data_IF_709553298370
#
_entry.id   IF_709553298370
#
_cell.length_a   1.000
_cell.length_b   1.000
_cell.length_c   1.000
_cell.angle_alpha   90.00
_cell.angle_beta   90.00
_cell.angle_gamma   90.00
#
_symmetry.space_group_name_H-M   'P 1'
#
loop_
_entity.id
_entity.type
_entity.pdbx_description
1 polymer ?
#
# COMPACT_ATOMS: atom_id res chain seq x y z
N UNK A 1 -25.29 -7.37 1.96
CA UNK A 1 -24.20 -8.16 1.67
C UNK A 1 -24.61 -9.68 1.63
N UNK A 2 -25.37 -10.03 1.73
CA UNK A 2 -25.96 -11.73 1.38
C UNK A 2 -26.16 -11.60 0.07
N UNK A 3 -27.15 -10.88 -0.70
CA UNK A 3 -27.49 -10.88 -2.22
C UNK A 3 -26.60 -10.68 -2.80
N UNK A 4 -25.10 -10.04 -2.65
CA UNK A 4 -23.84 -9.66 -3.41
C UNK A 4 -23.13 -11.43 -3.16
N UNK A 5 -22.96 -12.15 -2.37
CA UNK A 5 -22.57 -13.65 -1.90
C UNK A 5 -23.13 -14.55 -2.62
N UNK A 6 -25.17 -14.32 -2.99
CA UNK A 6 -25.55 -15.27 -3.47
C UNK A 6 -25.47 -15.07 -4.99
N UNK A 7 -25.29 -14.05 -5.72
CA UNK A 7 -24.93 -13.79 -7.50
C UNK A 7 -23.94 -14.25 -7.72
N UNK A 8 -22.30 -14.88 -6.59
CA UNK A 8 -21.23 -15.76 -6.79
C UNK A 8 -21.26 -16.87 -6.61
N UNK A 9 -22.41 -17.30 -5.45
CA UNK A 9 -22.53 -18.65 -5.34
C UNK A 9 -23.73 -19.18 -4.92
N UNK A 10 -24.23 -20.17 -5.88
CA UNK A 10 -25.51 -21.02 -5.86
C UNK A 10 -25.50 -21.88 -5.10
N UNK A 11 -24.64 -22.34 -4.26
CA UNK A 11 -24.59 -23.69 -3.21
C UNK A 11 -25.42 -22.88 -2.11
N UNK A 12 -26.47 -23.34 -1.81
CA UNK A 12 -27.42 -23.48 -0.80
C UNK A 12 -26.39 -23.67 0.84
N UNK A 13 -25.78 -24.66 0.79
CA UNK A 13 -24.99 -25.25 1.75
C UNK A 13 -23.76 -23.90 2.08
N UNK A 14 -23.30 -23.57 1.20
CA UNK A 14 -21.98 -22.56 1.24
C UNK A 14 -22.93 -21.04 1.90
N UNK A 15 -23.71 -21.02 1.77
CA UNK A 15 -24.68 -19.56 1.50
C UNK A 15 -25.06 -19.72 3.44
N UNK A 16 -25.63 -20.84 3.47
CA UNK A 16 -26.17 -21.11 4.68
C UNK A 16 -24.75 -21.03 5.71
N UNK A 17 -23.91 -21.88 5.56
CA UNK A 17 -22.66 -21.40 6.22
C UNK A 17 -21.62 -20.06 6.60
N UNK A 18 -21.43 -19.36 5.20
CA UNK A 18 -21.28 -17.91 5.24
C UNK A 18 -22.55 -17.03 6.46
N UNK A 19 -23.66 -17.37 5.91
CA UNK A 19 -24.97 -17.03 7.10
C UNK A 19 -24.52 -16.57 8.30
N UNK A 20 -24.35 -18.06 9.08
CA UNK A 20 -23.65 -18.65 10.48
C UNK A 20 -22.50 -18.14 10.55
N UNK A 21 -21.48 -18.10 10.08
CA UNK A 21 -20.30 -17.18 10.09
C UNK A 21 -20.78 -15.63 10.52
N UNK A 22 -21.44 -14.97 9.34
CA UNK A 22 -22.02 -13.42 10.11
C UNK A 22 -22.65 -13.38 10.99
N UNK A 23 -23.83 -14.08 11.89
CA UNK A 23 -24.44 -14.24 12.83
C UNK A 23 -23.55 -14.82 13.97
N UNK A 24 -22.23 -15.28 14.34
CA UNK A 24 -21.67 -16.26 15.24
C UNK A 24 -21.11 -14.76 15.98
N UNK A 25 -21.53 -14.76 17.19
CA UNK A 25 -21.06 -13.52 18.10
C UNK A 25 -19.20 -13.80 18.35
N UNK A 26 -19.07 -12.74 18.88
CA UNK A 26 -17.08 -12.59 19.24
C UNK A 26 -17.27 -12.86 20.88
N UNK A 27 -16.85 -13.97 20.84
CA UNK A 27 -16.15 -15.19 22.12
C UNK A 27 -15.12 -13.56 22.75
N UNK A 28 -15.10 -13.10 23.21
CA UNK A 28 -14.20 -12.44 23.97
C UNK A 28 -13.62 -13.25 25.15
N UNK A 29 -11.90 -13.11 25.45
CA UNK A 29 -11.03 -13.61 26.19
C UNK A 29 -11.68 -14.09 27.53
N UNK A 30 -12.54 -13.32 27.81
CA UNK A 30 -13.25 -13.75 29.24
C UNK A 30 -14.14 -14.62 29.24
N UNK A 31 -14.21 -15.01 28.10
CA UNK A 31 -15.47 -16.35 27.43
C UNK A 31 -16.95 -15.56 27.63
N UNK A 32 -17.30 -14.81 27.61
CA UNK A 32 -18.42 -13.51 27.16
C UNK A 32 -18.46 -13.39 25.95
N UNK A 33 -19.81 -14.13 25.69
CA UNK A 33 -20.30 -14.06 23.92
C UNK A 33 -20.85 -12.63 23.76
N UNK A 34 -20.07 -11.79 22.57
CA UNK A 34 -20.74 -10.58 22.64
C UNK A 34 -21.44 -10.86 21.27
N UNK A 35 -22.85 -10.53 20.95
CA UNK A 35 -23.31 -10.37 19.46
C UNK A 35 -23.03 -9.38 18.59
N UNK A 36 -22.50 -9.88 17.35
CA UNK A 36 -22.24 -8.71 16.14
C UNK A 36 -23.51 -8.43 15.39
N UNK A 37 -23.95 -7.27 15.99
CA UNK A 37 -24.95 -6.17 15.57
C UNK A 37 -24.83 -5.85 14.20
N UNK A 38 -23.52 -5.62 13.52
CA UNK A 38 -22.99 -5.59 12.43
C UNK A 38 -21.75 -5.60 12.19
N UNK A 39 -21.07 -6.15 11.02
CA UNK A 39 -20.08 -6.90 10.05
C UNK A 39 -19.84 -8.03 10.28
N UNK A 40 -18.36 -8.26 10.62
CA UNK A 40 -17.37 -9.52 10.84
C UNK A 40 -16.64 -8.98 11.87
N UNK A 41 -16.18 -9.94 12.99
CA UNK A 41 -15.36 -9.84 13.65
C UNK A 41 -13.50 -9.46 12.87
N UNK A 42 -13.04 -8.45 13.46
CA UNK A 42 -11.97 -7.71 13.13
C UNK A 42 -10.65 -9.34 12.85
N UNK A 43 -10.04 -9.40 11.79
CA UNK A 43 -9.11 -10.96 11.98
C UNK A 43 -9.81 -12.11 11.94
N UNK A 44 -11.26 -12.56 11.57
CA UNK A 44 -11.66 -13.60 11.24
C UNK A 44 -11.53 -13.90 9.64
N UNK A 45 -10.92 -15.47 9.13
CA UNK A 45 -10.83 -15.64 8.01
C UNK A 45 -11.46 -14.97 7.04
N UNK A 46 -12.57 -15.00 6.71
CA UNK A 46 -13.42 -14.70 5.65
C UNK A 46 -13.76 -13.14 5.68
N UNK A 47 -13.89 -12.24 6.94
CA UNK A 47 -13.73 -10.91 6.88
C UNK A 47 -13.56 -10.54 5.50
N UNK A 48 -11.93 -10.36 5.10
CA UNK A 48 -11.53 -9.74 4.04
C UNK A 48 -12.06 -10.18 3.02
N UNK A 49 -12.38 -11.45 2.36
CA UNK A 49 -13.40 -11.74 1.48
C UNK A 49 -14.45 -10.96 1.54
N UNK A 50 -15.72 -11.09 2.72
CA UNK A 50 -16.79 -10.32 2.43
C UNK A 50 -16.60 -9.05 2.42
N UNK A 51 -15.88 -8.70 2.57
CA UNK A 51 -15.36 -6.82 2.86
C UNK A 51 -15.13 -6.41 1.38
N UNK A 52 -14.60 -6.78 0.57
CA UNK A 52 -14.33 -7.36 -0.72
C UNK A 52 -15.46 -7.91 -1.51
N UNK A 53 -16.20 -8.56 -1.49
CA UNK A 53 -17.64 -8.63 -1.59
C UNK A 53 -18.91 -7.85 -1.63
N UNK A 54 -18.42 -6.89 -0.61
CA UNK A 54 -19.46 -5.63 0.00
C UNK A 54 -19.29 -4.81 -0.78
N UNK A 55 -17.44 -4.26 -0.75
CA UNK A 55 -17.03 -3.17 -1.71
C UNK A 55 -17.33 -3.05 -3.01
N UNK A 56 -17.61 -4.53 -3.62
CA UNK A 56 -17.77 -4.56 -5.10
C UNK A 56 -19.06 -3.72 -5.77
N UNK A 57 -19.77 -3.06 -4.86
CA UNK A 57 -20.97 -2.08 -5.40
C UNK A 57 -19.89 -0.85 -5.74
N UNK A 58 -18.95 -0.25 -5.30
CA UNK A 58 -17.93 0.71 -5.44
C UNK A 58 -17.55 0.01 -6.26
N UNK A 59 -16.76 -1.00 -6.93
CA UNK A 59 -16.18 -1.20 -8.00
C UNK A 59 -17.15 -1.38 -9.33
N UNK A 60 -18.79 -1.63 -9.27
CA UNK A 60 -19.15 -2.21 -10.44
C UNK A 60 -19.95 0.07 -10.75
N UNK A 61 -20.37 0.44 -9.33
CA UNK A 61 -20.87 1.87 -9.87
C UNK A 61 -19.64 2.76 -10.97
N UNK A 62 -18.67 2.66 -10.20
CA UNK A 62 -17.28 3.27 -10.70
C UNK A 62 -17.99 3.26 -12.06
N UNK A 63 -17.33 1.54 -12.48
CA UNK A 63 -17.22 0.77 -13.90
C UNK A 63 -18.08 1.49 -14.78
N UNK A 64 -19.40 0.89 -14.42
CA UNK A 64 -20.24 1.71 -14.91
C UNK A 64 -20.72 3.09 -15.25
N UNK A 65 -20.35 4.07 -14.56
CA UNK A 65 -20.01 5.61 -14.62
C UNK A 65 -20.13 6.06 -15.95
N UNK A 66 -20.42 6.64 -16.69
CA UNK A 66 -20.23 8.02 -18.23
C UNK A 66 -18.68 8.16 -18.03
N UNK A 67 -18.01 8.68 -17.26
CA UNK A 67 -16.66 8.82 -16.96
C UNK A 67 -15.48 7.94 -16.42
N UNK A 68 -16.07 6.59 -16.19
CA UNK A 68 -15.58 5.43 -15.70
C UNK A 68 -14.34 4.46 -16.96
N UNK A 69 -13.95 3.41 -16.22
CA UNK A 69 -13.16 2.95 -16.77
C UNK A 69 -13.39 1.94 -18.32
N UNK A 70 -14.60 1.63 -18.05
CA UNK A 70 -15.60 0.78 -19.09
C UNK A 70 -15.58 2.22 -20.71
N UNK A 71 -16.13 3.37 -20.01
CA UNK A 71 -15.98 4.14 -21.13
C UNK A 71 -14.99 4.52 -22.27
N UNK A 72 -15.29 4.29 -23.60
CA UNK A 72 -14.21 4.40 -24.84
C UNK A 72 -13.65 5.63 -24.91
N UNK A 73 -12.25 5.54 -25.32
CA UNK A 73 -10.99 6.68 -26.07
C UNK A 73 -11.98 7.59 -26.49
N UNK A 74 -12.78 7.25 -27.07
CA UNK A 74 -13.59 8.35 -27.93
C UNK A 74 -14.58 9.50 -27.01
N UNK A 75 -15.67 8.41 -25.99
CA UNK A 75 -16.20 9.40 -25.22
C UNK A 75 -15.44 10.15 -24.11
N UNK A 76 -14.42 9.28 -23.84
CA UNK A 76 -13.45 9.78 -22.74
C UNK A 76 -13.01 11.32 -23.19
N UNK A 77 -12.36 11.28 -24.85
CA UNK A 77 -12.18 12.50 -25.46
C UNK A 77 -13.30 13.22 -25.42
N UNK A 78 -14.13 12.99 -26.08
CA UNK A 78 -15.87 13.96 -25.72
C UNK A 78 -15.90 14.34 -25.02
N UNK A 79 -15.77 13.80 -23.06
CA UNK A 79 -16.34 14.62 -22.18
C UNK A 79 -15.28 15.46 -21.70
N UNK A 80 -14.12 15.07 -21.73
CA UNK A 80 -12.97 16.23 -21.84
C UNK A 80 -13.16 17.37 -22.42
N UNK A 81 -13.80 17.73 -24.02
CA UNK A 81 -14.38 18.84 -24.70
C UNK A 81 -15.09 19.64 -24.40
N UNK A 82 -15.90 18.55 -23.23
CA UNK A 82 -16.83 19.04 -22.65
C UNK A 82 -17.11 19.73 -21.35
N UNK A 83 -15.78 19.44 -20.75
CA UNK A 83 -15.07 19.90 -19.46
C UNK A 83 -15.61 18.91 -18.40
N UNK A 84 -16.31 17.81 -18.75
CA UNK A 84 -16.77 16.46 -17.84
C UNK A 84 -15.72 15.86 -17.27
N UNK A 85 -15.46 15.22 -16.09
CA UNK A 85 -14.92 14.74 -15.62
C UNK A 85 -14.77 13.01 -16.25
N UNK A 86 -13.41 12.63 -16.16
CA UNK A 86 -13.26 11.34 -16.24
C UNK A 86 -12.70 10.62 -14.85
N UNK A 87 -12.87 9.35 -14.85
CA UNK A 87 -12.28 8.82 -13.63
C UNK A 87 -12.02 7.61 -13.61
N UNK A 88 -11.00 7.07 -12.21
CA UNK A 88 -10.54 5.53 -12.26
C UNK A 88 -10.47 5.64 -11.11
N UNK A 89 -10.83 4.56 -10.69
CA UNK A 89 -10.50 4.06 -9.08
C UNK A 89 -10.15 2.72 -9.55
N UNK A 90 -8.95 3.02 -7.94
CA UNK A 90 -7.51 2.24 -8.19
C UNK A 90 -8.19 1.16 -6.13
N UNK A 91 -8.37 -0.09 -5.81
CA UNK A 91 -8.91 0.04 -4.35
C UNK A 91 -7.82 -1.59 -4.03
N UNK A 92 -7.76 -1.50 -2.73
CA UNK A 92 -6.68 -2.61 -2.56
C UNK A 92 -7.51 -2.99 -1.20
N UNK A 93 -8.29 -4.05 -0.93
CA UNK A 93 -9.25 -4.22 -0.11
C UNK A 93 -10.14 -3.11 0.75
N UNK A 94 -10.05 -2.41 1.41
CA UNK A 94 -10.80 -1.52 1.87
C UNK A 94 -10.35 -0.01 1.78
N UNK A 95 -8.83 -0.01 1.29
CA UNK A 95 -8.10 1.28 1.34
C UNK A 95 -8.52 1.50 -0.37
N UNK A 96 -8.55 2.50 -0.76
CA UNK A 96 -8.78 2.84 -2.58
C UNK A 96 -8.82 4.63 -2.81
N UNK A 97 -8.09 4.89 -4.12
CA UNK A 97 -8.09 6.06 -4.53
C UNK A 97 -8.64 6.11 -5.91
N UNK A 98 -9.40 7.29 -5.59
CA UNK A 98 -10.23 7.68 -6.88
C UNK A 98 -9.18 8.90 -7.79
N UNK A 99 -9.26 8.29 -9.21
CA UNK A 99 -8.31 9.82 -9.74
C UNK A 99 -9.18 9.89 -11.01
N UNK A 100 -9.06 11.41 -10.39
CA UNK A 100 -10.39 12.24 -11.32
C UNK A 100 -9.84 13.25 -12.28
N UNK A 101 -10.10 13.32 -13.10
CA UNK A 101 -9.76 14.11 -14.39
C UNK A 101 -10.90 15.08 -15.02
N UNK A 102 -10.57 16.19 -13.66
CA UNK A 102 -11.40 17.22 -13.60
C UNK A 102 -11.08 18.36 -13.07
N UNK A 103 -12.18 19.18 -12.20
CA UNK A 103 -11.92 20.07 -11.58
C UNK A 103 -12.37 19.62 -9.71
N UNK A 104 -11.56 20.64 -8.90
CA UNK A 104 -12.26 20.42 -7.56
C UNK A 104 -13.68 19.60 -7.29
N UNK A 105 -14.22 20.71 -7.49
CA UNK A 105 -15.97 20.18 -7.54
C UNK A 105 -16.70 19.27 -8.37
N UNK A 106 -15.58 18.57 -9.49
CA UNK A 106 -16.26 17.31 -9.66
C UNK A 106 -15.84 16.10 -9.05
N UNK A 107 -14.71 16.28 -8.06
CA UNK A 107 -13.90 15.28 -7.36
C UNK A 107 -14.67 15.50 -6.20
N UNK A 108 -15.25 16.52 -5.50
CA UNK A 108 -16.27 16.74 -4.38
C UNK A 108 -17.74 15.97 -5.01
N UNK A 109 -18.26 16.29 -5.92
CA UNK A 109 -19.75 15.48 -6.14
C UNK A 109 -19.33 14.23 -6.60
N UNK A 110 -18.23 14.03 -7.25
CA UNK A 110 -17.97 12.70 -6.93
C UNK A 110 -17.83 11.65 -5.34
N UNK A 111 -17.32 12.33 -4.38
CA UNK A 111 -17.36 11.35 -2.94
C UNK A 111 -18.81 11.81 -2.79
N UNK A 112 -19.29 12.42 -2.94
CA UNK A 112 -20.53 12.74 -2.47
C UNK A 112 -21.77 11.12 -3.10
N UNK A 113 -21.42 11.26 -4.12
CA UNK A 113 -21.90 10.42 -5.15
C UNK A 113 -21.84 8.89 -4.32
N UNK A 114 -20.30 8.74 -4.07
CA UNK A 114 -19.70 7.24 -3.62
C UNK A 114 -20.32 7.24 -1.81
N UNK A 115 -20.37 8.73 -1.13
CA UNK A 115 -20.68 8.81 -0.10
C UNK A 115 -22.21 7.34 0.20
N UNK A 116 -23.24 8.40 -0.74
CA UNK A 116 -24.88 7.56 -1.01
C UNK A 116 -24.48 5.92 -1.34
N UNK A 117 -23.61 5.79 -2.48
CA UNK A 117 -23.62 4.38 -2.57
C UNK A 117 -23.43 3.47 -1.58
N UNK A 118 -22.11 3.87 -0.60
CA UNK A 118 -21.71 3.03 0.45
C UNK A 118 -22.69 3.26 1.32
N UNK A 119 -23.46 4.13 1.81
CA UNK A 119 -24.73 3.95 2.73
C UNK A 119 -25.54 3.31 2.66
N UNK A 120 -25.97 2.48 1.46
CA UNK A 120 -26.68 1.90 0.81
C UNK A 120 -26.27 0.34 1.38
N UNK A 121 -25.12 0.23 1.93
CA UNK A 121 -24.76 -0.93 2.44
C UNK A 121 -24.57 -0.88 4.05
N UNK A 122 -24.49 0.26 4.62
CA UNK A 122 -24.62 0.45 5.85
C UNK A 122 -23.11 0.84 6.22
N UNK A 123 -22.04 1.61 5.24
CA UNK A 123 -20.50 1.82 5.12
C UNK A 123 -21.12 3.35 4.86
N UNK A 124 -19.81 4.39 6.11
CA UNK A 124 -19.76 5.80 5.86
C UNK A 124 -18.00 5.84 5.21
N UNK A 125 -18.23 7.13 5.00
CA UNK A 125 -16.73 7.73 4.82
C UNK A 125 -15.98 8.29 5.63
N UNK A 126 -15.09 8.14 6.33
CA UNK A 126 -14.15 8.71 7.41
C UNK A 126 -14.18 10.30 6.82
N UNK A 127 -14.38 11.44 7.29
CA UNK A 127 -14.34 12.53 7.06
C UNK A 127 -12.78 12.78 7.62
N UNK A 128 -11.82 12.28 8.53
CA UNK A 128 -10.36 12.15 8.48
C UNK A 128 -9.73 11.55 7.49
N UNK A 129 -10.38 10.55 6.83
CA UNK A 129 -9.42 9.93 6.16
C UNK A 129 -9.35 9.85 4.26
N UNK A 130 -11.11 10.81 4.09
CA UNK A 130 -11.05 10.73 3.05
C UNK A 130 -10.54 12.44 2.28
N UNK A 131 -9.49 12.18 1.55
CA UNK A 131 -9.14 13.66 1.67
C UNK A 131 -9.01 13.96 0.26
N UNK A 132 -9.26 15.24 -0.31
CA UNK A 132 -9.15 15.51 -2.20
C UNK A 132 -7.89 16.54 -2.22
N UNK A 133 -7.13 15.68 -3.12
CA UNK A 133 -6.00 16.47 -2.97
C UNK A 133 -5.83 16.88 -4.51
N UNK A 134 -5.40 17.65 -5.07
CA UNK A 134 -4.30 18.37 -6.25
C UNK A 134 -2.64 16.90 -6.29
N UNK A 135 -2.62 16.47 -7.58
CA UNK A 135 -1.49 15.94 -8.04
C UNK A 135 -0.79 15.73 -8.07
N UNK A 136 -0.15 17.98 -7.79
CA UNK A 136 0.96 18.63 -7.59
C UNK A 136 1.18 18.39 -6.08
N UNK A 137 0.24 18.32 -5.44
CA UNK A 137 0.25 18.26 -3.99
C UNK A 137 0.82 16.89 -3.41
N UNK A 138 0.17 15.75 -3.99
CA UNK A 138 0.31 14.19 -4.16
C UNK A 138 -0.52 13.80 -3.35
N UNK A 139 -0.45 12.42 -3.47
CA UNK A 139 -1.40 11.66 -2.26
C UNK A 139 -0.05 10.43 -1.96
N UNK A 140 -0.46 9.76 -0.64
CA UNK A 140 -0.18 8.93 0.04
C UNK A 140 -1.08 7.63 -0.24
N UNK A 141 -0.54 6.38 -1.00
CA UNK A 141 -1.37 5.02 -1.07
C UNK A 141 -0.66 3.70 -1.30
N UNK A 142 -0.97 3.01 0.08
CA UNK A 142 -0.49 2.06 -0.28
C UNK A 142 1.08 2.17 0.27
N UNK A 143 1.78 2.96 1.12
CA UNK A 143 3.11 3.16 1.09
C UNK A 143 4.10 4.14 0.58
N UNK A 144 3.15 4.32 -1.06
CA UNK A 144 3.58 5.39 -2.00
C UNK A 144 3.39 6.58 -1.97
N UNK A 145 3.83 7.32 -2.32
CA UNK A 145 3.73 8.80 -2.87
C UNK A 145 3.65 9.10 -4.32
N UNK A 146 2.87 9.42 -4.65
CA UNK A 146 2.25 10.05 -5.93
C UNK A 146 2.29 11.10 -6.38
N UNK A 147 2.92 11.72 -6.70
CA UNK A 147 3.06 13.24 -7.25
C UNK A 147 3.55 13.91 -8.50
N UNK A 148 2.95 14.48 -8.91
CA UNK A 148 3.38 15.76 -10.02
C UNK A 148 4.58 16.25 -10.08
N UNK A 149 6.02 16.62 -10.31
CA UNK A 149 6.89 17.41 -10.34
C UNK A 149 7.34 17.86 -11.77
N UNK A 150 7.35 18.90 -11.71
CA UNK A 150 8.49 19.53 -12.69
C UNK A 150 9.96 19.11 -12.96
N UNK A 151 10.18 18.29 -14.13
CA UNK A 151 11.54 17.71 -14.15
C UNK A 151 12.70 18.94 -14.63
N UNK A 152 13.76 18.90 -13.65
CA UNK A 152 14.80 19.64 -13.76
C UNK A 152 15.20 19.46 -15.08
N UNK A 153 15.68 21.32 -15.75
CA UNK A 153 16.30 21.12 -16.89
C UNK A 153 15.85 20.98 -18.37
N UNK A 154 14.18 20.38 -18.28
CA UNK A 154 13.15 20.29 -19.29
C UNK A 154 12.42 21.29 -19.14
N UNK A 155 11.56 21.78 -18.19
CA UNK A 155 10.34 22.09 -17.86
C UNK A 155 9.14 21.57 -17.76
N UNK A 156 9.19 20.43 -18.06
CA UNK A 156 7.99 19.57 -18.03
C UNK A 156 7.74 18.63 -17.22
N UNK A 157 6.73 18.57 -16.68
CA UNK A 157 6.08 18.04 -15.38
C UNK A 157 5.75 16.26 -16.17
N UNK A 158 6.04 15.66 -14.81
CA UNK A 158 5.80 14.28 -14.62
C UNK A 158 5.31 13.69 -13.37
N UNK A 159 4.45 12.78 -13.60
CA UNK A 159 4.15 12.20 -12.27
C UNK A 159 5.22 10.80 -12.12
N UNK A 160 5.61 11.33 -10.54
CA UNK A 160 6.28 10.13 -9.96
C UNK A 160 5.76 9.53 -8.83
N UNK A 161 5.82 8.22 -8.71
CA UNK A 161 5.58 7.19 -7.39
C UNK A 161 6.93 6.97 -7.13
N UNK A 162 6.94 7.14 -5.76
CA UNK A 162 8.47 6.72 -4.83
C UNK A 162 7.65 6.54 -3.46
N UNK A 163 8.50 6.01 -2.39
CA UNK A 163 8.68 5.51 -1.09
C UNK A 163 8.00 6.81 -0.33
N UNK A 164 6.62 6.35 0.36
CA UNK A 164 6.18 8.11 1.05
C UNK A 164 7.45 7.75 2.48
N UNK A 165 7.12 9.57 3.06
CA UNK A 165 7.97 9.70 4.02
C UNK A 165 7.52 8.47 5.34
N UNK A 166 6.34 8.80 5.43
CA UNK A 166 5.77 7.61 6.60
C UNK A 166 6.53 6.10 6.64
N UNK A 167 6.78 5.27 5.26
CA UNK A 167 6.82 3.98 4.77
C UNK A 167 7.85 4.29 4.75
N UNK A 168 9.37 5.03 4.69
CA UNK A 168 10.73 4.95 4.88
C UNK A 168 10.94 5.29 6.74
N UNK A 169 10.33 6.02 7.00
CA UNK A 169 10.28 6.15 9.01
C UNK A 169 9.89 4.73 9.51
N UNK A 170 9.33 4.09 8.61
CA UNK A 170 8.87 3.00 9.86
C UNK A 170 9.96 2.05 9.51
N UNK A 171 10.65 1.60 8.45
CA UNK A 171 11.26 0.69 8.57
C UNK A 171 12.44 0.92 9.00
N UNK A 172 13.20 2.50 9.03
CA UNK A 172 14.23 3.09 10.04
C UNK A 172 13.85 2.74 11.26
N UNK A 173 12.46 2.60 11.79
CA UNK A 173 12.39 3.01 13.11
C UNK A 173 12.78 1.04 13.35
N UNK A 174 11.91 0.54 12.51
CA UNK A 174 12.54 -0.97 12.99
C UNK A 174 13.85 -1.22 12.48
N UNK A 175 14.43 -0.70 11.75
CA UNK A 175 16.21 -0.66 12.07
C UNK A 175 16.82 -0.36 12.99
N UNK A 176 16.49 0.84 13.64
CA UNK A 176 16.67 1.49 14.84
C UNK A 176 16.35 0.30 16.20
N UNK A 177 14.97 -0.02 16.14
CA UNK A 177 14.97 -0.86 17.38
C UNK A 177 15.94 -2.46 17.34
N UNK A 178 15.62 -2.91 16.04
CA UNK A 178 16.25 -4.33 15.89
C UNK A 178 18.22 -4.00 16.25
N UNK A 179 18.53 -2.70 15.95
CA UNK A 179 20.18 -2.49 16.30
C UNK A 179 20.36 -1.97 17.83
N UNK A 180 18.95 -1.71 18.87
CA UNK A 180 19.28 -1.18 20.24
C UNK A 180 18.82 -2.27 21.00
N UNK A 181 17.85 -3.31 20.49
CA UNK A 181 17.01 -4.04 21.56
C UNK A 181 17.58 -5.19 22.37
N UNK A 182 19.14 -5.65 21.56
CA UNK A 182 20.29 -6.55 21.90
C UNK A 182 21.39 -5.99 20.75
N UNK A 183 22.21 -5.96 21.93
CA UNK A 183 23.94 -5.42 21.44
C UNK A 183 24.49 -6.97 22.25
N UNK A 184 24.25 -7.78 22.86
CA UNK A 184 24.91 -9.22 23.26
C UNK A 184 24.95 -10.16 21.88
N UNK A 185 23.88 -10.22 20.95
CA UNK A 185 23.52 -10.86 20.11
C UNK A 185 25.00 -11.21 18.74
N UNK A 186 25.56 -12.15 18.10
CA UNK A 186 25.94 -12.28 17.37
C UNK A 186 25.72 -10.76 16.32
N UNK A 187 26.89 -10.49 15.32
CA UNK A 187 26.13 -9.51 14.59
C UNK A 187 26.06 -10.64 13.20
N UNK A 188 26.36 -11.66 13.03
CA UNK A 188 25.17 -12.78 11.82
C UNK A 188 24.24 -12.28 12.20
N UNK A 189 23.83 -12.56 13.22
CA UNK A 189 22.05 -13.03 13.54
C UNK A 189 21.50 -11.45 13.36
N UNK A 190 22.51 -11.06 14.17
CA UNK A 190 21.37 -9.32 13.33
C UNK A 190 21.65 -8.82 11.64
N UNK A 191 22.22 -9.30 10.80
CA UNK A 191 22.78 -8.89 9.54
C UNK A 191 21.50 -10.30 9.43
N UNK A 192 21.32 -11.26 9.39
CA UNK A 192 20.48 -12.00 8.48
C UNK A 192 19.01 -11.46 9.24
N UNK A 193 18.72 -10.75 10.02
CA UNK A 193 17.64 -9.93 10.63
C UNK A 193 17.39 -8.84 9.52
N UNK A 194 18.22 -8.33 9.53
CA UNK A 194 18.10 -7.04 8.66
C UNK A 194 17.59 -7.44 7.73
N UNK A 195 18.89 -8.14 6.97
CA UNK A 195 18.76 -8.52 5.33
C UNK A 195 17.60 -9.18 4.86
N UNK A 196 16.87 -9.85 5.90
CA UNK A 196 15.30 -10.12 5.72
C UNK A 196 14.14 -9.18 5.42
N UNK A 197 14.09 -8.09 6.48
CA UNK A 197 13.45 -7.31 6.43
C UNK A 197 14.11 -6.26 5.53
N UNK A 198 15.04 -5.92 4.60
CA UNK A 198 15.69 -4.96 3.52
C UNK A 198 15.00 -5.06 2.49
N UNK A 199 15.42 -6.95 2.37
CA UNK A 199 15.26 -7.84 0.86
C UNK A 199 13.78 -7.46 0.72
N UNK A 200 12.57 -8.18 1.56
CA UNK A 200 11.18 -7.40 1.86
C UNK A 200 11.19 -6.45 1.36
N UNK A 201 11.13 -4.75 1.51
CA UNK A 201 11.05 -3.60 1.69
C UNK A 201 11.75 -2.94 0.22
N UNK A 202 12.75 -3.46 -0.20
CA UNK A 202 13.45 -2.88 -1.52
C UNK A 202 12.47 -3.99 -2.51
N UNK A 203 12.21 -4.75 -2.39
CA UNK A 203 11.35 -5.73 -3.56
C UNK A 203 10.01 -5.09 -3.35
N UNK A 204 9.17 -4.74 -2.82
CA UNK A 204 7.99 -3.66 -3.11
C UNK A 204 8.20 -2.37 -3.53
N UNK A 205 9.38 -2.08 -2.88
CA UNK A 205 9.20 -0.45 -2.99
C UNK A 205 10.15 -0.83 -4.64
N UNK A 206 10.95 -1.22 -5.42
CA UNK A 206 11.42 -1.29 -6.35
C UNK A 206 10.90 -0.57 -7.60
N UNK A 207 9.60 -0.90 -7.66
CA UNK A 207 8.83 -0.09 -8.69
C UNK A 207 8.83 1.27 -8.96
N UNK A 208 9.81 1.89 -8.51
CA UNK A 208 9.04 3.08 -8.48
C UNK A 208 10.05 4.05 -8.31
N UNK A 209 10.58 5.34 -8.45
CA UNK A 209 11.38 6.12 -8.88
C UNK A 209 12.13 6.46 -7.24
N UNK A 210 12.55 4.88 -6.41
CA UNK A 210 13.77 5.22 -5.62
C UNK A 210 14.79 4.46 -5.13
N UNK A 211 15.46 4.94 -6.00
CA UNK A 211 16.94 4.85 -6.00
C UNK A 211 17.64 5.98 -5.09
N UNK A 212 17.24 7.09 -4.90
CA UNK A 212 17.54 8.17 -3.57
C UNK A 212 16.77 8.12 -2.35
N UNK A 213 15.86 7.22 -2.25
CA UNK A 213 15.22 6.77 -1.01
C UNK A 213 16.41 5.40 -0.81
N UNK A 214 16.48 4.90 -1.52
CA UNK A 214 17.58 3.82 -1.08
C UNK A 214 19.20 3.80 -1.03
N UNK A 215 19.40 4.63 -1.30
CA UNK A 215 20.69 5.15 -1.29
C UNK A 215 20.72 6.19 0.00
N UNK A 216 19.56 6.77 0.38
CA UNK A 216 19.14 7.16 1.79
C UNK A 216 19.24 6.11 2.65
N UNK A 217 18.63 5.06 2.94
CA UNK A 217 18.53 3.90 3.58
C UNK A 217 19.40 3.28 3.93
N UNK A 218 20.57 3.30 2.76
CA UNK A 218 21.62 2.00 2.85
C UNK A 218 22.34 3.07 3.90
N UNK A 219 22.46 4.54 3.55
CA UNK A 219 23.35 5.49 4.50
C UNK A 219 23.21 5.61 6.28
N UNK A 220 21.74 5.57 6.31
CA UNK A 220 20.89 5.12 7.65
C UNK A 220 21.59 3.76 8.22
N UNK A 221 21.40 2.49 7.23
CA UNK A 221 21.57 1.73 8.09
C UNK A 221 22.65 1.58 8.04
N UNK A 222 23.85 1.84 7.65
CA UNK A 222 25.10 1.94 7.87
C UNK A 222 25.47 2.65 9.20
N UNK A 223 25.21 3.57 9.45
CA UNK A 223 25.62 4.07 10.31
C UNK A 223 24.86 3.43 11.74
N UNK A 224 23.45 3.32 11.60
CA UNK A 224 22.80 2.47 13.15
C UNK A 224 23.63 1.03 13.43
N UNK A 225 24.23 0.15 12.30
CA UNK A 225 25.26 -0.55 12.42
C UNK A 225 26.59 -0.62 12.86
N UNK A 226 27.17 0.46 12.37
CA UNK A 226 28.65 1.40 13.19
C UNK A 226 28.69 1.39 14.52
N UNK A 227 27.18 2.39 15.14
CA UNK A 227 26.95 2.54 16.27
C UNK A 227 26.62 0.96 17.10
N UNK A 228 26.12 0.34 16.54
CA UNK A 228 25.83 -1.15 17.42
C UNK A 228 27.44 -1.71 17.26
N UNK A 229 27.81 -1.68 16.42
CA UNK A 229 29.32 -2.60 16.70
C UNK A 229 30.55 -1.42 17.73
N UNK A 230 30.32 -0.54 17.68
CA UNK A 230 30.73 0.11 18.58
C UNK A 230 30.20 0.33 20.35
N UNK A 231 28.71 0.05 20.38
CA UNK A 231 28.06 -0.40 21.68
C UNK A 231 28.30 -1.62 22.16
N UNK A 232 28.69 -2.32 21.15
CA UNK A 232 29.17 -4.20 21.92
C UNK A 232 30.81 -3.83 21.77
N UNK A 233 31.26 -3.30 21.55
CA UNK A 233 32.92 -3.15 21.24
C UNK A 233 33.53 -1.69 22.30
N UNK A 234 32.96 -1.41 23.36
CA UNK A 234 33.50 -0.21 23.73
C UNK A 234 34.56 -0.10 23.36
N UNK A 235 35.36 -0.82 24.26
CA UNK A 235 36.97 -0.67 24.31
C UNK A 235 38.16 -1.01 22.79
N UNK A 236 37.19 -1.05 22.00
CA UNK A 236 37.39 -1.63 20.37
C UNK A 236 37.75 -0.29 19.29
N UNK A 237 38.66 0.41 19.10
CA UNK A 237 38.91 1.41 18.64
C UNK A 237 38.29 0.89 17.19
N UNK A 238 37.67 1.69 16.35
CA UNK A 238 36.92 2.02 14.73
C UNK A 238 37.50 1.42 13.70
N UNK A 239 38.79 1.58 13.90
CA UNK A 239 39.97 1.16 12.77
C UNK A 239 40.36 -0.50 13.18
N UNK A 240 39.83 -1.17 14.55
CA UNK A 240 40.17 -2.70 14.22
C UNK A 240 38.41 -3.31 14.43
N UNK A 241 37.84 -2.64 14.31
CA UNK A 241 36.26 -2.53 13.99
C UNK A 241 36.03 -3.20 12.73
N UNK A 242 36.54 -2.09 11.67
CA UNK A 242 36.77 -2.00 10.13
C UNK A 242 37.45 -3.45 9.86
N UNK A 243 38.51 -3.57 10.67
CA UNK A 243 39.70 -5.06 9.99
C UNK A 243 38.73 -5.75 10.73
N UNK A 244 37.81 -5.67 11.55
CA UNK A 244 37.19 -7.22 11.50
C UNK A 244 36.05 -7.98 10.76
N UNK A 245 35.08 -6.38 10.86
CA UNK A 245 33.92 -7.12 10.52
C UNK A 245 33.72 -6.24 8.75
N UNK A 246 34.64 -5.42 8.25
CA UNK A 246 34.89 -4.67 6.83
C UNK A 246 34.46 -3.55 6.98
N UNK A 247 34.69 -2.88 5.73
CA UNK A 247 34.00 -1.55 6.17
C UNK A 247 32.50 -1.50 5.38
N UNK A 248 31.71 -2.49 4.92
CA UNK A 248 30.71 -3.02 4.76
C UNK A 248 30.15 -4.52 5.99
N UNK A 249 29.44 -4.50 6.79
CA UNK A 249 29.53 -5.37 7.61
C UNK A 249 29.36 -6.90 7.06
N UNK A 250 30.24 -7.80 7.45
CA UNK A 250 30.23 -9.38 7.26
C UNK A 250 30.71 -9.85 8.02
N UNK A 251 29.91 -10.97 8.57
CA UNK A 251 30.15 -12.56 10.03
C UNK A 251 29.67 -13.43 9.41
N UNK A 252 30.66 -14.52 9.52
CA UNK A 252 30.40 -15.79 8.75
C UNK A 252 29.65 -15.72 8.08
N UNK A 253 29.96 -15.14 7.03
CA UNK A 253 29.74 -15.76 5.57
C UNK A 253 28.37 -15.02 4.84
N UNK A 254 27.78 -13.90 6.19
CA UNK A 254 26.62 -13.48 6.21
C UNK A 254 26.88 -11.61 5.70
N UNK A 255 26.55 -11.58 4.16
CA UNK A 255 26.79 -9.92 4.43
C UNK A 255 25.77 -8.86 4.40
N UNK A 256 26.08 -8.00 5.11
CA UNK A 256 24.50 -7.16 5.10
C UNK A 256 24.02 -6.62 3.79
N UNK A 257 23.00 -6.63 3.41
CA UNK A 257 22.12 -6.54 2.20
C UNK A 257 22.35 -4.87 1.77
N UNK A 258 22.48 -4.53 0.80
CA UNK A 258 22.68 -3.15 0.20
C UNK A 258 21.64 -2.66 -0.65
N UNK A 259 21.24 -1.62 0.22
CA UNK A 259 19.74 -1.62 -0.83
C UNK A 259 20.39 -1.01 -1.74
N UNK A 260 20.87 0.17 -1.68
CA UNK A 260 21.59 1.19 -3.00
C UNK A 260 21.96 -0.05 -4.45
N UNK A 261 21.90 -1.24 -4.05
CA UNK A 261 22.09 -2.27 -5.09
C UNK A 261 21.14 -2.34 -5.99
N UNK A 262 19.80 -2.37 -4.92
CA UNK A 262 18.52 -2.64 -6.03
C UNK A 262 17.92 -1.67 -7.44
N UNK A 263 18.20 -2.51 -8.11
CA UNK A 263 18.20 -1.51 -9.48
C UNK A 263 16.35 -1.41 -9.29
N UNK A 264 15.91 -0.46 -9.11
CA UNK A 264 14.86 0.61 -9.36
C UNK A 264 14.04 0.25 -10.95
N UNK A 265 12.96 -0.62 -10.48
CA UNK A 265 12.19 -0.82 -12.74
C UNK A 265 11.06 -0.07 -12.58
N UNK A 266 11.12 0.92 -13.18
CA UNK A 266 9.72 1.41 -13.45
C UNK A 266 8.77 0.83 -14.65
N UNK A 267 7.68 0.93 -14.17
CA UNK A 267 6.56 0.37 -14.96
C UNK A 267 6.36 1.62 -15.80
N UNK A 268 6.47 1.42 -17.14
CA UNK A 268 6.10 1.55 -18.39
C UNK A 268 4.53 1.71 -18.40
N UNK A 269 3.71 2.70 -18.57
CA UNK A 269 2.25 2.76 -18.90
C UNK A 269 2.43 1.70 -20.00
N UNK A 270 1.20 0.57 -19.65
CA UNK A 270 1.41 -0.56 -21.01
C UNK A 270 0.10 -0.42 -20.98
N UNK A 271 -1.13 0.05 -20.96
CA UNK A 271 -2.65 0.06 -21.18
C UNK A 271 -3.09 -1.18 -20.96
N UNK A 272 -3.70 -1.44 -22.46
CA UNK A 272 -4.38 -2.59 -22.07
C UNK A 272 -3.46 -3.98 -22.29
N UNK A 273 -1.85 -3.88 -22.51
CA UNK A 273 -1.48 -5.47 -21.87
C UNK A 273 -1.21 -5.33 -20.41
N UNK A 274 -1.72 -5.09 -19.77
CA UNK A 274 -2.06 -5.22 -18.31
C UNK A 274 -3.40 -6.24 -18.16
N UNK A 275 -2.96 -7.36 -17.73
CA UNK A 275 -3.68 -8.67 -17.24
C UNK A 275 -4.87 -7.97 -16.39
N UNK A 276 -5.84 -7.65 -16.50
CA UNK A 276 -7.29 -7.75 -15.67
C UNK A 276 -8.16 -8.71 -15.44
N UNK A 277 -8.56 -8.59 -13.98
CA UNK A 277 -9.40 -9.71 -13.72
C UNK A 277 -10.70 -9.31 -14.00
N UNK A 278 -11.02 -8.06 -14.90
CA UNK A 278 -12.33 -7.53 -15.00
C UNK A 278 -12.32 -8.37 -16.89
N UNK A 279 -13.51 -9.01 -16.87
CA UNK A 279 -13.87 -9.29 -18.17
C UNK A 279 -14.11 -8.04 -19.09
N UNK A 280 -13.21 -8.24 -20.19
CA UNK A 280 -13.25 -7.47 -21.26
C UNK A 280 -14.94 -7.14 -21.62
N UNK A 281 -15.24 -6.21 -21.96
CA UNK A 281 -16.46 -5.27 -22.28
C UNK A 281 -16.24 -6.03 -23.92
N UNK A 282 -17.15 -7.15 -23.85
CA UNK A 282 -17.44 -7.36 -25.38
C UNK A 282 -18.10 -6.27 -26.40
#
# INVERSE_FOLDING_TARGET
>A
MMDRVRRRIGDRRVLALVKAFLKAGILDEDGTLADTNAGTPQGSILSPLLSNVALSILDEHIAQGSGGPRASPYERAKRRRHGLPNYRLARYADDWCLLVSGTKVHAEALRDEIAEVLSAIGLRLSPEKTLITHIDEGLDFLGWRIQRHRKRGVGKRYVYVYPAKKALAAVMTKIKLACRKNTNQPLGLLLHQLNRMLRGWTAYFKYGCSNATFSYLRSYLWKEIVRWQERKHRRTPWKQLRRRYGIWPTEGGTRLFDPARVSAKRYYYRGTRIPTPWPSAA
#
